data_IF_244647874384
#
_entry.id   IF_244647874384
#
_cell.length_a   1.000
_cell.length_b   1.000
_cell.length_c   1.000
_cell.angle_alpha   90.00
_cell.angle_beta   90.00
_cell.angle_gamma   90.00
#
_symmetry.space_group_name_H-M   'P 1'
#
loop_
_entity.id
_entity.type
_entity.pdbx_description
1 polymer ?
#
# COMPACT_ATOMS: atom_id res chain seq x y z
N UNK A 1 27.71 4.77 7.23
CA UNK A 1 27.77 3.96 8.17
C UNK A 1 26.73 4.83 8.77
N UNK A 2 25.97 5.55 8.73
CA UNK A 2 24.51 5.64 9.22
C UNK A 2 23.36 5.02 8.90
N UNK A 3 23.54 4.74 8.19
CA UNK A 3 22.15 3.34 6.94
C UNK A 3 22.54 2.41 7.72
N UNK A 4 23.61 1.74 8.10
CA UNK A 4 24.42 0.61 8.64
C UNK A 4 23.53 0.66 10.72
N UNK A 5 23.47 1.26 11.27
CA UNK A 5 23.17 1.76 12.16
C UNK A 5 21.93 1.88 12.19
N UNK A 6 21.30 2.93 11.70
CA UNK A 6 19.75 2.90 11.49
C UNK A 6 19.28 1.63 11.23
N UNK A 7 19.68 0.70 10.27
CA UNK A 7 19.53 -0.64 10.18
C UNK A 7 19.30 -1.71 11.65
N UNK A 8 20.45 -1.64 12.44
CA UNK A 8 20.62 -2.79 13.50
C UNK A 8 19.40 -1.83 14.39
N UNK A 9 19.21 -0.67 15.11
CA UNK A 9 18.56 -0.34 15.33
C UNK A 9 16.87 -0.46 14.77
N UNK A 10 16.60 -0.69 13.74
CA UNK A 10 15.48 -0.95 13.49
C UNK A 10 15.27 -2.98 13.94
N UNK A 11 16.52 -3.42 13.68
CA UNK A 11 16.45 -4.75 13.49
C UNK A 11 16.57 -5.29 15.35
N UNK A 12 16.61 -4.30 16.02
CA UNK A 12 16.29 -4.41 17.68
C UNK A 12 14.94 -3.89 17.90
N UNK A 13 14.32 -2.95 17.29
CA UNK A 13 12.88 -2.60 17.49
C UNK A 13 12.19 -3.63 17.32
N UNK A 14 11.85 -3.94 16.40
CA UNK A 14 11.34 -5.31 15.37
C UNK A 14 11.30 -6.40 16.52
N UNK A 15 12.61 -7.09 17.37
CA UNK A 15 12.55 -7.78 17.79
C UNK A 15 11.54 -8.55 18.80
N UNK A 16 11.13 -9.73 18.79
CA UNK A 16 10.42 -10.07 19.44
C UNK A 16 9.03 -10.18 18.97
N UNK A 17 8.94 -9.17 17.80
CA UNK A 17 7.52 -8.57 16.69
C UNK A 17 6.95 -9.87 15.75
N UNK A 18 5.75 -9.61 15.29
CA UNK A 18 5.45 -10.33 14.30
C UNK A 18 6.51 -10.09 13.02
N UNK A 19 7.03 -9.04 13.48
CA UNK A 19 8.22 -8.45 12.35
C UNK A 19 9.22 -8.67 11.92
N UNK A 20 9.32 -8.83 13.07
CA UNK A 20 11.24 -9.48 13.63
C UNK A 20 12.01 -9.61 11.92
N UNK A 21 11.48 -10.76 11.55
CA UNK A 21 12.08 -11.33 10.42
C UNK A 21 11.66 -10.46 9.15
N UNK A 22 11.16 -9.71 9.24
CA UNK A 22 10.74 -8.67 7.98
C UNK A 22 11.87 -7.78 7.42
N UNK A 23 12.10 -8.04 5.76
CA UNK A 23 12.85 -7.32 5.14
C UNK A 23 13.07 -5.75 5.24
N UNK A 24 14.00 -5.55 5.29
CA UNK A 24 14.63 -3.83 5.42
C UNK A 24 15.26 -3.78 3.99
N UNK A 25 14.61 -2.96 3.46
CA UNK A 25 15.29 -2.28 2.06
C UNK A 25 15.82 -1.38 1.96
N UNK A 26 16.86 -0.72 1.80
CA UNK A 26 17.20 0.43 2.14
C UNK A 26 17.24 1.36 0.71
N UNK A 27 16.85 2.30 0.39
CA UNK A 27 15.91 3.11 -0.86
C UNK A 27 16.56 4.66 -0.98
N UNK A 28 16.41 5.25 -2.08
CA UNK A 28 16.38 6.84 -2.23
C UNK A 28 14.94 6.58 -2.99
N UNK A 29 14.14 7.35 -2.34
CA UNK A 29 13.08 7.81 -3.50
C UNK A 29 13.12 9.23 -4.21
N UNK A 30 13.92 10.01 -4.28
CA UNK A 30 14.54 11.68 -4.79
C UNK A 30 15.46 10.91 -5.53
N UNK A 31 16.40 9.62 -5.52
CA UNK A 31 16.90 9.41 -7.04
C UNK A 31 17.08 8.04 -7.52
N UNK A 32 15.30 7.54 -7.15
CA UNK A 32 14.92 6.09 -7.59
C UNK A 32 15.72 5.34 -6.60
N UNK A 33 16.69 5.21 -6.15
CA UNK A 33 17.31 4.08 -6.01
C UNK A 33 16.77 2.92 -5.27
N UNK A 34 16.91 1.76 -6.24
CA UNK A 34 16.37 0.74 -5.20
C UNK A 34 14.73 0.10 -5.43
N UNK A 35 14.63 1.41 -5.67
CA UNK A 35 13.05 0.98 -6.30
C UNK A 35 12.55 -0.49 -6.75
N UNK A 36 13.09 -0.92 -7.54
CA UNK A 36 12.79 -2.22 -8.56
C UNK A 36 12.94 -3.09 -7.57
N UNK A 37 13.78 -3.08 -6.44
CA UNK A 37 13.84 -4.47 -5.23
C UNK A 37 12.63 -4.09 -4.36
N UNK A 38 12.42 -2.96 -3.90
CA UNK A 38 10.66 -3.06 -3.44
C UNK A 38 9.47 -3.59 -4.63
N UNK A 39 9.42 -3.77 -5.83
CA UNK A 39 8.62 -4.29 -6.14
C UNK A 39 8.81 -5.74 -6.18
N UNK A 40 9.70 -5.75 -6.87
CA UNK A 40 10.73 -7.67 -6.43
C UNK A 40 10.05 -7.94 -5.10
N UNK A 41 10.30 -7.70 -4.09
CA UNK A 41 9.80 -7.65 -2.49
C UNK A 41 8.55 -7.83 -2.08
N UNK A 42 7.49 -7.12 -2.89
CA UNK A 42 6.03 -7.20 -2.80
C UNK A 42 6.07 -8.68 -3.74
N UNK A 43 6.21 -8.86 -5.04
CA UNK A 43 5.70 -10.33 -5.63
C UNK A 43 6.24 -11.26 -4.86
N UNK A 44 7.68 -11.37 -4.08
CA UNK A 44 8.12 -12.18 -3.76
C UNK A 44 7.61 -12.67 -1.85
N UNK A 45 7.13 -11.70 -1.67
CA UNK A 45 6.63 -11.55 0.22
C UNK A 45 4.94 -11.30 0.25
N UNK A 46 4.88 -10.46 -0.66
CA UNK A 46 3.31 -10.33 -0.09
C UNK A 46 2.42 -11.25 -1.69
N UNK A 47 2.24 -12.41 -1.79
CA UNK A 47 1.32 -13.24 -2.76
C UNK A 47 0.16 -12.02 -2.62
N UNK A 48 -0.30 -12.17 -3.98
CA UNK A 48 -2.09 -11.68 -4.00
C UNK A 48 -2.76 -12.87 -3.72
N UNK A 49 -3.99 -12.72 -2.80
CA UNK A 49 -5.02 -13.26 -2.22
C UNK A 49 -5.41 -14.15 -3.29
N UNK A 50 -6.19 -15.16 -2.61
CA UNK A 50 -6.82 -15.95 -3.49
C UNK A 50 -8.86 -15.42 -3.45
N UNK A 51 -8.82 -14.81 -4.60
CA UNK A 51 -10.70 -14.90 -4.62
C UNK A 51 -11.46 -15.97 -4.58
N UNK A 52 -12.34 -16.35 -3.82
CA UNK A 52 -13.63 -16.95 -3.96
C UNK A 52 -14.46 -16.53 -4.19
N UNK A 53 -15.13 -16.51 -5.84
CA UNK A 53 -16.42 -15.89 -6.29
C UNK A 53 -17.65 -15.76 -5.19
N UNK A 54 -17.68 -17.46 -5.39
CA UNK A 54 -18.94 -18.08 -4.44
C UNK A 54 -19.16 -17.38 -2.96
N UNK A 55 -18.19 -16.40 -2.28
CA UNK A 55 -18.25 -15.96 -0.92
C UNK A 55 -19.26 -14.78 -0.95
N UNK A 56 -19.60 -14.37 -0.31
CA UNK A 56 -20.92 -13.32 0.24
C UNK A 56 -20.16 -11.65 0.00
N UNK A 57 -20.38 -11.30 -0.99
CA UNK A 57 -20.09 -9.71 -1.47
C UNK A 57 -20.25 -8.92 -0.39
N UNK A 58 -18.52 -8.57 0.14
CA UNK A 58 -18.36 -7.41 0.93
C UNK A 58 -17.82 -6.42 0.56
N UNK A 59 -18.18 -4.86 0.31
CA UNK A 59 -17.48 -4.09 0.19
C UNK A 59 -17.11 -3.01 1.11
N UNK A 60 -15.97 -2.73 1.64
CA UNK A 60 -15.69 -1.85 2.84
C UNK A 60 -15.23 -0.61 2.37
N UNK A 61 -16.36 0.14 2.65
CA UNK A 61 -16.32 1.30 2.04
C UNK A 61 -15.49 2.55 3.21
N UNK A 62 -14.19 3.21 2.52
CA UNK A 62 -13.05 3.69 2.99
C UNK A 62 -13.03 5.35 2.73
N UNK A 63 -13.97 5.59 1.49
CA UNK A 63 -13.93 6.68 0.95
C UNK A 63 -15.39 6.92 -0.08
N UNK A 64 -15.33 8.19 -0.35
CA UNK A 64 -16.65 8.86 -1.01
C UNK A 64 -16.15 9.81 -1.83
N UNK A 65 -16.36 10.05 -3.11
CA UNK A 65 -16.50 10.94 -3.65
C UNK A 65 -17.71 11.68 -4.32
N UNK A 66 -17.09 12.58 -4.37
CA UNK A 66 -18.40 13.45 -5.79
C UNK A 66 -17.39 13.58 -6.70
N UNK A 67 -18.02 13.41 -8.00
CA UNK A 67 -17.43 13.47 -9.30
C UNK A 67 -18.15 14.44 -10.34
N UNK A 68 -18.39 15.36 -9.78
CA UNK A 68 -19.40 16.28 -10.60
C UNK A 68 -18.67 16.88 -10.43
N UNK A 69 -17.97 17.84 -11.30
CA UNK A 69 -16.73 18.99 -11.49
C UNK A 69 -17.78 20.30 -11.57
N UNK A 70 -17.52 21.33 -11.11
CA UNK A 70 -17.94 22.33 -10.74
C UNK A 70 -18.33 23.40 -12.66
N UNK A 71 -20.07 23.53 -12.55
CA UNK A 71 -20.63 23.60 -13.48
C UNK A 71 -21.06 22.65 -13.73
N UNK A 72 -21.27 21.50 -13.73
CA UNK A 72 -22.03 20.16 -14.40
C UNK A 72 -23.50 20.33 -14.05
N UNK A 73 -24.29 20.58 -15.31
CA UNK A 73 -25.47 20.75 -15.62
C UNK A 73 -26.58 19.62 -14.81
N UNK A 74 -27.77 20.29 -14.24
CA UNK A 74 -28.34 19.17 -13.45
C UNK A 74 -28.80 17.71 -14.34
N UNK A 75 -29.34 17.70 -15.75
CA UNK A 75 -29.26 16.46 -16.11
C UNK A 75 -27.95 15.78 -16.39
N UNK A 76 -26.80 15.81 -15.94
CA UNK A 76 -25.24 15.31 -16.23
C UNK A 76 -24.87 14.86 -15.12
N UNK A 77 -25.66 15.32 -14.14
CA UNK A 77 -25.35 14.75 -12.69
C UNK A 77 -25.55 13.61 -12.50
N UNK A 78 -24.49 12.73 -11.62
CA UNK A 78 -23.91 11.16 -11.58
C UNK A 78 -23.78 11.48 -10.20
N UNK A 79 -24.76 10.10 -10.01
CA UNK A 79 -24.40 9.69 -8.08
C UNK A 79 -23.08 9.48 -7.57
N UNK A 80 -23.02 10.03 -6.24
CA UNK A 80 -22.24 9.71 -5.08
C UNK A 80 -21.30 8.24 -5.73
N UNK A 81 -20.02 8.45 -5.41
CA UNK A 81 -18.89 7.40 -5.89
C UNK A 81 -18.57 6.45 -4.38
N UNK A 82 -18.53 5.87 -4.07
CA UNK A 82 -18.06 4.94 -3.48
C UNK A 82 -16.76 3.93 -3.14
N UNK A 83 -15.65 4.01 -2.71
CA UNK A 83 -14.25 3.42 -2.84
C UNK A 83 -13.33 3.48 -1.47
#
# INVERSE_FOLDING_TARGET
>A
EQALENYKQIKEFVKGTIAQNAPIIPVSTVFGANLNLIVRAFEEIIKSPVIYEDEEFQFLVARSFDINRPGTQINDLNGGVIG
#
